data_IF_393524218463
#
_entry.id   IF_393524218463
#
_cell.length_a   1.000
_cell.length_b   1.000
_cell.length_c   1.000
_cell.angle_alpha   90.00
_cell.angle_beta   90.00
_cell.angle_gamma   90.00
#
_symmetry.space_group_name_H-M   'P 1'
#
loop_
_entity.id
_entity.type
_entity.pdbx_description
1 polymer ?
#
# COMPACT_ATOMS: atom_id res chain seq x y z
N UNK A 1 -16.82 -17.26 5.74
CA UNK A 1 -18.00 -15.97 5.67
C UNK A 1 -17.64 -15.74 4.26
N UNK A 2 -18.54 -15.46 3.32
CA UNK A 2 -18.41 -14.90 1.71
C UNK A 2 -18.14 -13.16 2.19
N UNK A 3 -17.49 -12.92 1.59
CA UNK A 3 -16.70 -11.07 1.26
C UNK A 3 -17.98 -9.84 0.94
N UNK A 4 -19.24 -10.69 1.02
CA UNK A 4 -20.08 -9.54 0.74
C UNK A 4 -21.41 -9.49 0.71
N UNK A 5 -21.65 -10.34 1.94
CA UNK A 5 -23.24 -10.06 2.52
C UNK A 5 -23.12 -8.82 3.82
N UNK A 6 -23.88 -7.95 3.44
CA UNK A 6 -23.50 -6.77 4.50
C UNK A 6 -25.01 -6.97 5.34
N UNK A 7 -26.12 -7.69 4.47
CA UNK A 7 -27.15 -8.04 5.18
C UNK A 7 -27.24 -8.87 6.25
N UNK A 8 -26.37 -9.90 6.24
CA UNK A 8 -26.42 -11.07 7.00
C UNK A 8 -25.19 -10.25 8.25
N UNK A 9 -24.56 -9.19 8.06
CA UNK A 9 -23.56 -9.00 9.10
C UNK A 9 -24.45 -8.30 9.86
N UNK A 10 -25.85 -7.03 9.61
CA UNK A 10 -26.63 -6.53 9.47
C UNK A 10 -27.27 -7.48 11.00
N UNK A 11 -27.97 -8.35 10.09
CA UNK A 11 -28.85 -9.55 10.84
C UNK A 11 -28.09 -9.93 11.99
N UNK A 12 -26.83 -10.10 11.81
CA UNK A 12 -26.30 -10.57 12.96
C UNK A 12 -25.72 -9.69 13.98
N UNK A 13 -25.85 -8.52 13.68
CA UNK A 13 -25.60 -7.23 14.85
C UNK A 13 -27.25 -7.41 15.62
N UNK A 14 -28.16 -6.97 14.40
CA UNK A 14 -29.57 -7.20 15.49
C UNK A 14 -29.58 -8.35 16.40
N UNK A 15 -29.36 -9.44 16.10
CA UNK A 15 -29.70 -10.37 16.91
C UNK A 15 -28.76 -11.02 18.16
N UNK A 16 -27.47 -10.56 18.07
CA UNK A 16 -26.66 -10.50 18.99
C UNK A 16 -27.01 -9.02 19.85
N UNK A 17 -28.33 -8.56 19.41
CA UNK A 17 -28.77 -7.20 20.81
C UNK A 17 -27.52 -6.63 20.95
N UNK A 18 -26.63 -6.32 19.70
CA UNK A 18 -25.26 -5.50 20.10
C UNK A 18 -25.97 -4.03 20.12
N UNK A 19 -25.60 -3.33 21.17
CA UNK A 19 -25.67 -2.05 21.70
C UNK A 19 -24.37 -0.89 21.30
N UNK A 20 -24.27 0.43 20.80
CA UNK A 20 -23.71 1.07 20.52
C UNK A 20 -22.91 1.58 21.77
N UNK A 21 -21.40 1.64 22.02
CA UNK A 21 -21.05 1.77 23.34
C UNK A 21 -21.21 3.35 23.80
N UNK A 22 -21.18 4.61 22.75
CA UNK A 22 -21.16 5.66 23.20
C UNK A 22 -22.84 6.02 23.44
N UNK A 23 -23.60 5.67 22.89
CA UNK A 23 -25.29 6.40 22.82
C UNK A 23 -25.65 5.21 23.39
N UNK A 24 -25.87 4.26 24.27
CA UNK A 24 -26.46 3.21 24.81
C UNK A 24 -27.72 1.77 23.59
N UNK A 25 -28.12 3.02 22.33
CA UNK A 25 -29.03 2.42 21.63
C UNK A 25 -28.66 1.27 20.86
N UNK A 26 -30.02 0.90 20.58
CA UNK A 26 -29.83 -0.24 19.15
C UNK A 26 -29.88 0.39 17.73
N UNK A 27 -30.02 1.19 17.75
CA UNK A 27 -30.60 1.90 16.82
C UNK A 27 -29.24 2.05 15.20
N UNK A 28 -29.27 0.89 14.67
CA UNK A 28 -27.80 0.51 13.87
C UNK A 28 -28.45 1.17 12.26
N UNK A 29 -27.85 1.96 11.45
CA UNK A 29 -27.77 2.16 10.26
C UNK A 29 -27.68 0.73 9.60
N UNK A 30 -28.24 1.16 8.24
CA UNK A 30 -27.58 -0.26 7.54
C UNK A 30 -25.86 -0.09 7.55
N UNK A 31 -25.45 -1.22 7.31
CA UNK A 31 -24.01 -1.88 6.88
C UNK A 31 -23.80 -1.11 5.26
N UNK A 32 -22.68 -0.15 5.51
CA UNK A 32 -22.35 0.01 4.24
C UNK A 32 -20.72 -0.09 4.11
N UNK A 33 -19.99 -0.43 2.94
CA UNK A 33 -19.24 -0.37 2.34
C UNK A 33 -18.19 0.82 2.38
N UNK A 34 -16.79 1.10 2.95
CA UNK A 34 -16.62 2.04 2.93
C UNK A 34 -15.54 2.19 2.02
N UNK A 35 -15.61 3.07 1.97
CA UNK A 35 -15.21 3.77 0.41
C UNK A 35 -13.81 4.69 1.12
N UNK A 36 -12.45 4.19 0.66
CA UNK A 36 -11.38 4.79 1.29
C UNK A 36 -10.40 6.01 0.28
N UNK A 37 -11.15 6.06 -0.83
CA UNK A 37 -10.55 7.02 -2.01
C UNK A 37 -11.41 8.06 -1.81
N UNK A 38 -11.51 9.23 -1.72
CA UNK A 38 -12.36 10.28 -2.42
C UNK A 38 -12.52 10.52 -3.28
N UNK A 39 -13.55 10.95 -3.61
CA UNK A 39 -14.37 10.49 -5.15
C UNK A 39 -14.55 12.06 -5.41
N UNK A 40 -14.80 12.56 -6.73
CA UNK A 40 -15.36 13.90 -7.27
C UNK A 40 -15.92 13.51 -8.42
N UNK A 41 -17.00 14.40 -8.83
CA UNK A 41 -17.84 14.23 -10.32
C UNK A 41 -17.06 15.18 -11.43
N UNK A 42 -16.59 14.90 -12.34
CA UNK A 42 -16.06 15.97 -13.39
C UNK A 42 -16.87 15.94 -14.51
N UNK A 43 -17.51 16.49 -15.02
CA UNK A 43 -18.74 16.70 -16.32
C UNK A 43 -19.11 17.99 -16.38
N UNK A 44 -19.72 19.06 -17.50
CA UNK A 44 -20.30 19.87 -17.03
C UNK A 44 -21.98 19.84 -16.82
N UNK A 45 -22.16 18.55 -16.89
CA UNK A 45 -23.78 17.98 -16.41
C UNK A 45 -23.96 16.73 -15.45
N UNK A 46 -24.69 16.68 -14.87
CA UNK A 46 -24.77 15.97 -13.55
C UNK A 46 -25.07 14.21 -14.45
N UNK A 47 -26.09 14.19 -15.67
CA UNK A 47 -26.24 13.38 -16.55
C UNK A 47 -25.28 12.64 -17.38
N UNK A 48 -24.26 12.80 -17.15
CA UNK A 48 -22.77 12.93 -17.62
C UNK A 48 -21.55 12.64 -17.14
N UNK A 49 -21.35 12.62 -15.95
CA UNK A 49 -20.09 13.12 -15.11
C UNK A 49 -19.48 11.69 -14.77
N UNK A 50 -18.34 12.20 -15.13
CA UNK A 50 -16.76 11.04 -14.69
C UNK A 50 -16.68 10.86 -13.51
N UNK A 51 -17.27 10.17 -12.66
CA UNK A 51 -16.06 9.88 -11.31
C UNK A 51 -14.76 9.65 -11.44
N UNK A 52 -14.19 10.37 -10.79
CA UNK A 52 -12.63 10.26 -11.06
C UNK A 52 -12.37 10.80 -8.83
N UNK A 53 -10.85 9.96 -8.67
CA UNK A 53 -10.50 9.38 -7.54
C UNK A 53 -8.83 10.18 -7.19
N UNK A 54 -9.31 10.47 -5.95
CA UNK A 54 -7.74 10.97 -5.83
C UNK A 54 -7.32 10.20 -4.89
N UNK A 55 -5.62 9.91 -5.61
CA UNK A 55 -4.56 8.90 -5.25
C UNK A 55 -4.81 8.77 -3.85
N UNK A 56 -4.86 7.18 -3.53
CA UNK A 56 -4.58 6.64 -2.10
C UNK A 56 -2.96 6.78 -1.57
N UNK A 57 -2.53 6.52 -2.82
CA UNK A 57 -0.50 5.77 -2.37
C UNK A 57 -0.10 6.49 -3.79
N UNK A 58 1.36 6.43 -3.86
CA UNK A 58 2.03 7.00 -4.48
C UNK A 58 2.35 5.70 -5.86
N UNK A 59 2.28 4.94 -5.53
CA UNK A 59 2.59 3.35 -6.62
C UNK A 59 2.45 3.38 -7.93
N UNK A 60 0.81 3.83 -8.05
CA UNK A 60 0.37 3.34 -9.32
C UNK A 60 1.26 4.58 -10.16
N UNK A 61 1.57 5.52 -9.98
CA UNK A 61 2.09 6.59 -10.48
C UNK A 61 3.53 6.15 -11.27
N UNK A 62 4.28 4.88 -10.06
CA UNK A 62 5.74 4.41 -10.67
C UNK A 62 5.04 3.51 -11.74
N UNK A 63 4.10 2.31 -11.55
CA UNK A 63 4.16 1.40 -12.42
C UNK A 63 3.50 2.25 -13.44
N UNK A 64 2.65 3.05 -13.92
CA UNK A 64 2.75 3.69 -15.16
C UNK A 64 3.70 4.38 -16.15
N UNK A 65 4.35 4.62 -15.20
CA UNK A 65 5.81 4.81 -15.90
C UNK A 65 6.86 3.80 -15.97
N UNK A 66 6.54 2.99 -15.56
CA UNK A 66 7.80 1.94 -15.45
C UNK A 66 8.92 1.98 -16.97
N UNK A 67 7.52 1.47 -18.33
CA UNK A 67 8.27 1.42 -19.24
C UNK A 67 9.13 2.40 -20.05
N UNK A 68 8.95 3.80 -19.55
CA UNK A 68 9.24 5.03 -19.79
C UNK A 68 10.72 5.68 -19.39
N UNK A 69 10.92 5.44 -17.84
CA UNK A 69 11.93 5.41 -17.06
C UNK A 69 12.81 4.27 -17.24
N UNK A 70 12.53 2.90 -17.84
CA UNK A 70 13.49 1.76 -17.83
C UNK A 70 14.17 2.08 -19.40
N UNK A 71 13.16 2.77 -20.35
CA UNK A 71 13.63 3.15 -21.76
C UNK A 71 15.20 4.12 -22.14
N UNK A 72 13.89 5.03 -21.34
CA UNK A 72 14.71 6.90 -21.25
C UNK A 72 15.88 6.53 -20.49
N UNK A 73 15.97 6.09 -19.44
CA UNK A 73 17.49 5.75 -18.45
C UNK A 73 18.16 4.93 -18.79
N UNK A 74 17.57 3.99 -20.06
CA UNK A 74 18.69 3.14 -20.31
C UNK A 74 19.05 1.67 -19.23
N UNK A 75 17.76 1.76 -18.17
CA UNK A 75 18.18 0.77 -16.82
C UNK A 75 17.73 -0.27 -17.10
N UNK A 76 18.92 -1.04 -16.35
CA UNK A 76 19.17 -2.44 -16.24
C UNK A 76 18.70 -2.85 -15.34
N UNK A 77 17.87 -4.16 -14.74
CA UNK A 77 17.39 -4.92 -13.92
C UNK A 77 18.62 -5.09 -13.01
N UNK A 78 19.09 -5.18 -11.78
CA UNK A 78 17.77 -4.23 -10.96
C UNK A 78 17.66 -3.10 -10.75
N UNK A 79 16.82 -2.40 -10.87
CA UNK A 79 16.62 -1.12 -10.46
C UNK A 79 15.51 -0.65 -9.81
N UNK A 80 15.15 0.78 -9.16
CA UNK A 80 14.10 1.56 -8.47
C UNK A 80 13.54 2.51 -9.18
N UNK A 81 12.72 3.08 -8.92
CA UNK A 81 11.99 4.15 -9.14
C UNK A 81 11.56 4.56 -8.08
N UNK A 82 11.54 5.86 -7.58
CA UNK A 82 11.20 6.87 -6.32
C UNK A 82 10.16 7.62 -6.59
N UNK A 83 9.43 8.15 -5.75
CA UNK A 83 8.54 8.68 -5.55
C UNK A 83 8.49 9.57 -4.63
N UNK A 84 7.84 11.21 -4.24
CA UNK A 84 7.25 11.77 -3.37
C UNK A 84 6.13 12.59 -3.96
N UNK A 85 5.00 12.44 -2.89
CA UNK A 85 3.99 13.30 -3.28
C UNK A 85 2.91 12.92 -2.59
N UNK A 86 1.58 13.59 -2.66
CA UNK A 86 0.79 13.93 -1.79
C UNK A 86 -0.07 12.45 -2.01
N UNK A 87 -0.59 12.11 -0.97
CA UNK A 87 -1.95 10.50 -1.36
C UNK A 87 -3.19 11.13 -0.43
N UNK A 88 -3.76 11.05 -0.49
CA UNK A 88 -5.15 10.75 0.35
C UNK A 88 -6.20 10.03 0.77
N UNK A 89 -6.47 9.68 1.72
CA UNK A 89 -7.08 8.76 2.62
C UNK A 89 -8.61 9.03 2.65
N UNK A 90 -9.55 8.35 2.41
CA UNK A 90 -11.05 9.29 3.30
C UNK A 90 -11.26 8.03 4.57
N UNK A 91 -10.19 8.61 5.90
CA UNK A 91 -10.17 8.34 6.78
C UNK A 91 -11.66 8.70 7.87
N UNK A 92 -12.05 7.68 8.28
CA UNK A 92 -13.38 8.02 9.44
C UNK A 92 -13.14 8.96 10.23
N UNK A 93 -12.03 9.04 11.31
CA UNK A 93 -11.41 9.76 12.01
C UNK A 93 -10.17 9.89 11.50
N UNK A 94 -9.15 10.99 11.70
CA UNK A 94 -8.06 11.84 11.74
C UNK A 94 -7.59 11.92 12.99
N UNK A 95 -6.75 10.85 13.50
CA UNK A 95 -6.52 11.18 14.97
C UNK A 95 -4.57 10.75 15.08
N UNK A 96 -4.65 10.50 16.46
CA UNK A 96 -2.59 10.27 16.42
C UNK A 96 -1.67 11.48 15.67
N UNK A 97 -2.10 12.70 15.67
CA UNK A 97 -1.28 13.79 14.96
C UNK A 97 -1.34 13.26 13.22
N UNK A 98 -0.02 13.08 13.12
CA UNK A 98 0.36 12.34 11.86
C UNK A 98 -0.11 11.40 11.49
N UNK A 99 0.01 10.02 12.06
CA UNK A 99 -0.43 8.55 11.74
C UNK A 99 -1.44 8.86 11.00
N UNK A 100 -2.51 9.33 11.36
CA UNK A 100 -3.87 8.90 10.46
C UNK A 100 -4.93 10.75 10.12
N UNK A 101 -4.12 11.05 8.70
CA UNK A 101 -4.38 12.29 8.00
C UNK A 101 -5.18 11.41 6.96
N UNK A 102 -6.21 13.18 6.48
CA UNK A 102 -6.85 12.41 4.96
C UNK A 102 -6.18 13.15 4.07
N UNK A 103 -4.85 13.63 4.21
CA UNK A 103 -3.89 14.26 3.52
C UNK A 103 -2.75 14.53 3.26
N UNK A 104 -1.65 13.18 3.31
CA UNK A 104 -0.09 13.53 3.87
C UNK A 104 0.31 12.95 2.87
N UNK A 105 2.05 13.50 2.69
CA UNK A 105 2.99 13.17 1.85
C UNK A 105 3.29 11.72 2.06
N UNK A 106 3.98 11.03 0.70
CA UNK A 106 4.27 9.36 1.27
C UNK A 106 5.64 9.18 0.13
N UNK A 107 6.63 9.07 0.62
CA UNK A 107 7.88 8.61 0.11
C UNK A 107 7.70 7.11 -0.41
N UNK A 108 7.83 6.73 -1.43
CA UNK A 108 7.81 5.33 -1.91
C UNK A 108 8.61 5.04 -3.37
N UNK A 109 9.71 3.75 -2.79
CA UNK A 109 9.78 3.31 -3.77
C UNK A 109 9.54 1.61 -4.62
N UNK A 110 10.10 1.81 -5.39
CA UNK A 110 9.13 0.62 -6.51
C UNK A 110 10.66 0.06 -7.10
N UNK A 111 11.29 -1.28 -5.97
CA UNK A 111 12.47 -1.25 -6.86
C UNK A 111 12.14 -3.36 -7.51
N UNK A 112 12.80 -2.88 -8.82
CA UNK A 112 12.40 -3.71 -9.47
C UNK A 112 13.19 -4.99 -9.65
N UNK A 113 12.98 -6.35 -9.88
CA UNK A 113 13.84 -7.55 -9.42
C UNK A 113 13.68 -8.51 -10.53
N UNK A 114 14.68 -8.92 -11.36
CA UNK A 114 14.11 -10.54 -11.64
C UNK A 114 13.41 -11.55 -11.01
N UNK A 115 12.13 -12.04 -11.55
CA UNK A 115 11.04 -12.87 -11.02
C UNK A 115 12.19 -14.14 -10.35
N UNK A 116 11.78 -14.69 -8.94
CA UNK A 116 12.26 -15.52 -8.44
C UNK A 116 13.71 -15.29 -7.34
N UNK A 117 14.18 -13.54 -7.40
CA UNK A 117 14.57 -12.89 -6.36
C UNK A 117 14.51 -11.94 -5.61
N UNK A 118 13.06 -11.86 -5.56
CA UNK A 118 12.49 -10.68 -4.46
C UNK A 118 12.93 -11.06 -2.99
N UNK A 119 12.33 -12.45 -2.77
CA UNK A 119 13.09 -12.14 -1.26
C UNK A 119 14.19 -12.31 -1.03
N UNK A 120 14.85 -12.51 -1.73
CA UNK A 120 16.60 -12.03 -1.41
C UNK A 120 16.76 -10.37 -1.20
N UNK A 121 15.68 -9.60 -2.34
CA UNK A 121 15.61 -8.42 -2.42
C UNK A 121 15.27 -7.39 -1.23
N UNK A 122 14.10 -8.46 -0.86
CA UNK A 122 13.19 -8.12 0.49
C UNK A 122 14.73 -8.00 1.93
N UNK A 123 15.19 -8.96 1.94
CA UNK A 123 16.34 -9.58 3.06
C UNK A 123 17.42 -8.51 2.90
N UNK A 124 17.91 -8.18 1.99
CA UNK A 124 18.91 -7.08 1.49
C UNK A 124 18.35 -5.75 2.01
N UNK A 125 17.08 -5.03 1.52
CA UNK A 125 16.32 -3.85 1.76
C UNK A 125 16.09 -4.01 4.09
N UNK A 126 15.58 -5.19 4.04
CA UNK A 126 15.05 -5.38 5.39
C UNK A 126 16.43 -4.56 6.56
N UNK A 127 17.65 -5.57 6.08
CA UNK A 127 19.30 -4.87 6.82
C UNK A 127 19.35 -3.27 6.57
N UNK A 128 19.13 -2.77 5.19
CA UNK A 128 19.79 -1.16 4.95
C UNK A 128 18.98 -0.47 5.30
N UNK A 129 17.62 -0.93 5.48
CA UNK A 129 16.86 0.02 5.88
C UNK A 129 16.77 0.60 7.53
N UNK A 130 16.73 -0.78 8.31
CA UNK A 130 16.67 -0.81 9.66
C UNK A 130 18.48 0.31 10.21
N UNK A 131 19.54 -0.57 9.25
CA UNK A 131 21.02 0.77 9.44
C UNK A 131 20.75 1.86 9.08
N UNK A 132 19.96 2.47 8.14
CA UNK A 132 19.43 3.98 7.82
C UNK A 132 18.77 4.38 9.04
N UNK A 133 17.71 3.80 9.53
CA UNK A 133 16.64 4.28 10.72
C UNK A 133 17.85 4.33 12.26
N UNK A 134 18.89 3.15 12.42
CA UNK A 134 19.25 3.30 13.44
C UNK A 134 20.37 4.54 13.63
N UNK A 135 20.97 4.84 12.20
CA UNK A 135 22.16 6.07 12.57
C UNK A 135 21.03 7.29 11.99
N UNK A 136 19.85 7.55 12.42
CA UNK A 136 19.44 9.07 12.73
C UNK A 136 19.54 8.90 14.22
N UNK A 137 20.06 8.15 14.79
CA UNK A 137 20.66 8.11 16.69
C UNK A 137 19.56 8.45 17.75
N UNK A 138 18.42 7.45 17.61
CA UNK A 138 16.87 7.51 18.31
C UNK A 138 17.45 6.35 19.10
N UNK A 139 18.29 5.89 19.27
CA UNK A 139 18.66 4.53 20.02
C UNK A 139 17.99 3.36 19.22
N UNK A 140 19.05 2.03 18.98
CA UNK A 140 18.92 0.56 18.12
C UNK A 140 17.62 0.21 19.08
N UNK A 141 17.54 0.00 20.11
CA UNK A 141 16.21 -0.42 20.95
C UNK A 141 15.18 -0.17 21.06
N UNK A 142 14.64 1.67 20.05
CA UNK A 142 13.32 1.46 19.89
C UNK A 142 13.01 1.40 18.55
N UNK A 143 13.94 0.40 17.81
CA UNK A 143 13.51 -0.25 16.67
C UNK A 143 13.45 -1.81 16.72
N UNK A 144 11.96 -1.85 16.06
CA UNK A 144 12.16 -3.43 15.77
C UNK A 144 11.30 -3.74 14.61
N UNK A 145 11.78 -5.38 13.65
CA UNK A 145 10.73 -5.94 13.06
C UNK A 145 9.74 -6.48 13.65
N UNK A 146 8.11 -6.36 12.07
CA UNK A 146 7.40 -6.80 12.32
C UNK A 146 7.12 -7.19 10.97
N UNK A 147 7.23 -8.65 10.99
CA UNK A 147 6.84 -9.46 9.91
C UNK A 147 5.20 -9.98 10.04
N UNK A 148 4.81 -9.83 8.73
CA UNK A 148 2.72 -9.67 8.57
C UNK A 148 2.83 -11.17 8.51
N UNK A 149 2.00 -11.91 9.51
CA UNK A 149 1.26 -12.98 9.96
C UNK A 149 0.14 -13.16 8.03
N UNK A 150 -0.40 -12.78 8.02
CA UNK A 150 -1.19 -12.11 6.83
C UNK A 150 -0.61 -11.20 5.45
N UNK A 151 -0.75 -12.34 4.53
CA UNK A 151 0.10 -11.37 3.41
C UNK A 151 -1.52 -10.64 2.91
N UNK A 152 -1.05 -9.69 2.02
CA UNK A 152 -1.77 -9.09 0.93
C UNK A 152 -2.13 -10.06 -0.01
N UNK A 153 -3.30 -9.93 -1.15
CA UNK A 153 -2.82 -10.94 -2.12
C UNK A 153 -2.18 -11.18 -3.27
N UNK A 154 -1.70 -10.20 -3.30
CA UNK A 154 -0.21 -9.60 -4.01
C UNK A 154 1.10 -9.19 -3.86
N UNK A 155 0.98 -10.13 -2.65
CA UNK A 155 2.85 -10.31 -1.67
C UNK A 155 2.72 -11.82 -0.78
N UNK A 156 4.17 -11.78 -1.20
CA UNK A 156 4.45 -13.09 -0.81
C UNK A 156 5.58 -12.64 0.01
N UNK A 157 6.18 -11.45 0.50
CA UNK A 157 6.68 -11.32 2.07
C UNK A 157 6.43 -9.83 2.40
N UNK A 158 6.06 -9.45 3.46
CA UNK A 158 5.72 -8.18 4.17
C UNK A 158 6.42 -7.76 5.49
N UNK A 159 6.96 -7.02 5.76
CA UNK A 159 8.00 -6.12 7.20
C UNK A 159 7.31 -5.48 7.10
N UNK A 160 7.44 -4.47 7.97
CA UNK A 160 7.44 -3.24 8.92
C UNK A 160 8.22 -2.79 9.72
N UNK A 161 9.10 -2.00 9.50
CA UNK A 161 10.00 -1.27 11.06
C UNK A 161 9.31 -0.63 11.36
N UNK A 162 8.87 -1.16 13.17
CA UNK A 162 8.65 -0.16 13.82
C UNK A 162 9.33 0.78 14.49
N UNK A 163 9.04 2.18 15.23
CA UNK A 163 9.52 2.76 16.21
C UNK A 163 9.03 2.77 17.73
N UNK A 164 9.45 2.65 18.71
CA UNK A 164 8.57 2.67 19.85
C UNK A 164 8.37 4.49 20.35
N UNK A 165 7.13 5.09 20.03
CA UNK A 165 6.69 5.62 20.22
C UNK A 165 6.04 6.07 22.26
N UNK A 166 5.82 7.15 22.07
CA UNK A 166 4.95 7.20 23.89
C UNK A 166 3.86 6.47 23.85
N UNK A 167 2.91 6.40 22.83
CA UNK A 167 1.61 5.14 22.58
C UNK A 167 2.26 4.21 21.87
N UNK A 168 3.60 3.39 22.30
CA UNK A 168 3.56 2.38 21.56
C UNK A 168 4.31 1.57 20.38
N UNK A 169 4.90 1.27 19.83
CA UNK A 169 5.41 0.63 18.53
C UNK A 169 4.34 1.03 17.52
N UNK A 170 5.19 1.84 16.58
CA UNK A 170 4.36 2.04 15.27
C UNK A 170 5.05 1.59 14.13
N UNK A 171 4.86 1.47 12.74
CA UNK A 171 5.12 1.12 11.74
C UNK A 171 5.98 2.76 11.50
N UNK A 172 6.85 2.85 10.63
CA UNK A 172 7.60 3.97 10.44
C UNK A 172 8.51 3.73 9.05
N UNK A 173 8.17 2.64 8.05
CA UNK A 173 8.57 1.85 6.98
C UNK A 173 8.32 0.51 6.48
N UNK A 174 6.96 0.59 5.37
CA UNK A 174 7.22 -0.81 4.99
C UNK A 174 7.65 -1.50 3.98
N UNK A 175 8.21 -2.23 4.12
CA UNK A 175 9.12 -3.56 3.28
C UNK A 175 8.47 -4.72 3.03
N UNK A 176 7.78 -4.76 1.31
CA UNK A 176 7.02 -5.92 0.92
C UNK A 176 7.71 -6.15 -0.52
N UNK A 177 7.52 -7.67 -0.88
CA UNK A 177 7.64 -8.16 -2.03
C UNK A 177 6.21 -7.94 -2.65
N UNK A 178 6.00 -7.67 -3.69
CA UNK A 178 4.88 -7.09 -4.13
C UNK A 178 4.67 -8.40 -5.31
N UNK A 179 5.74 -8.99 -6.22
CA UNK A 179 5.37 -10.24 -6.93
C UNK A 179 5.00 -9.10 -8.12
N UNK A 180 4.62 -9.96 -9.41
CA UNK A 180 4.24 -8.98 -10.84
C UNK A 180 3.18 -8.57 -10.91
N UNK A 181 2.26 -8.27 -9.71
CA UNK A 181 1.16 -8.09 -9.60
C UNK A 181 0.43 -6.69 -10.56
N UNK A 182 1.12 -5.67 -9.62
CA UNK A 182 1.00 -4.26 -10.23
C UNK A 182 1.02 -4.26 -11.74
N UNK A 183 2.39 -4.44 -12.06
CA UNK A 183 2.58 -4.45 -13.90
C UNK A 183 1.63 -5.40 -14.63
N UNK A 184 1.43 -6.40 -13.75
CA UNK A 184 0.41 -7.45 -14.90
C UNK A 184 -0.84 -6.48 -14.77
N UNK A 185 -1.52 -6.30 -14.41
CA UNK A 185 -2.63 -5.58 -13.87
C UNK A 185 -2.16 -4.12 -15.00
N UNK A 186 -1.37 -3.58 -14.70
CA UNK A 186 -1.53 -2.56 -15.65
C UNK A 186 -1.60 -2.58 -17.23
N UNK A 187 -0.33 -4.00 -17.42
CA UNK A 187 -0.67 -4.62 -18.74
C UNK A 187 -1.75 -5.21 -19.24
N UNK A 188 -2.55 -5.51 -18.30
CA UNK A 188 -3.75 -6.57 -18.77
C UNK A 188 -4.96 -5.05 -18.96
N UNK A 189 -4.75 -4.13 -18.37
CA UNK A 189 -6.31 -2.97 -18.29
C UNK A 189 -5.54 -1.65 -19.33
N UNK A 190 -4.07 -1.78 -19.94
CA UNK A 190 -3.50 -0.79 -20.55
C UNK A 190 -3.77 -1.41 -22.14
N UNK A 191 -3.50 -3.06 -22.18
CA UNK A 191 -3.53 -3.26 -23.11
C UNK A 191 -1.76 -3.22 -23.90
N UNK A 192 -1.08 -2.77 -23.14
CA UNK A 192 0.56 -2.81 -23.62
C UNK A 192 1.33 -3.17 -23.00
N UNK A 193 2.17 -4.13 -23.46
CA UNK A 193 3.12 -5.41 -23.24
C UNK A 193 4.04 -4.35 -22.08
N UNK A 194 3.92 -4.45 -20.73
CA UNK A 194 5.14 -4.08 -19.57
C UNK A 194 5.91 -5.49 -19.21
N UNK A 195 7.39 -5.27 -20.05
CA UNK A 195 8.02 -6.67 -19.89
C UNK A 195 9.35 -5.74 -20.17
N UNK A 196 10.18 -6.43 -19.36
CA UNK A 196 11.85 -5.62 -19.29
C UNK A 196 12.49 -7.26 -20.73
N UNK A 197 13.29 -6.93 -21.20
CA UNK A 197 14.21 -7.90 -22.15
C UNK A 197 15.24 -7.82 -20.99
N UNK A 198 15.71 -8.98 -20.96
CA UNK A 198 16.65 -9.23 -20.33
C UNK A 198 18.02 -9.71 -21.26
N UNK A 199 19.12 -9.02 -21.20
CA UNK A 199 19.87 -9.35 -22.33
C UNK A 199 20.88 -10.59 -21.98
N UNK A 200 21.14 -10.76 -20.71
CA UNK A 200 21.96 -11.52 -20.24
C UNK A 200 21.34 -12.96 -20.31
N UNK A 201 20.12 -13.00 -20.21
CA UNK A 201 19.16 -14.18 -20.31
C UNK A 201 18.47 -14.74 -21.50
N UNK A 202 18.61 -13.57 -22.51
CA UNK A 202 17.79 -13.60 -23.75
C UNK A 202 16.25 -13.53 -23.46
N UNK A 203 15.44 -13.39 -22.85
CA UNK A 203 14.11 -13.41 -22.50
C UNK A 203 13.42 -12.14 -21.76
N UNK A 204 12.23 -12.17 -22.23
CA UNK A 204 11.49 -11.32 -21.58
C UNK A 204 10.45 -11.67 -20.59
N UNK A 205 10.44 -10.53 -19.58
CA UNK A 205 9.78 -10.99 -18.27
C UNK A 205 9.16 -9.42 -18.08
N UNK A 206 7.94 -10.01 -16.89
CA UNK A 206 7.48 -8.72 -16.13
C UNK A 206 8.09 -9.22 -15.05
N UNK A 207 8.69 -7.80 -14.37
CA UNK A 207 9.57 -7.99 -13.07
C UNK A 207 9.05 -8.12 -11.86
N UNK A 208 9.31 -8.25 -11.39
CA UNK A 208 8.99 -8.71 -9.49
C UNK A 208 9.46 -7.28 -9.06
N UNK A 209 8.64 -6.80 -8.33
CA UNK A 209 8.68 -5.52 -7.05
C UNK A 209 8.88 -5.71 -5.72
N UNK A 210 9.79 -5.40 -5.29
CA UNK A 210 10.21 -5.12 -4.04
C UNK A 210 9.80 -3.43 -3.24
N UNK A 211 8.57 -3.13 -2.99
CA UNK A 211 8.09 -2.30 -2.37
C UNK A 211 8.84 -1.73 -1.05
N UNK A 212 9.29 -0.59 -0.88
CA UNK A 212 9.64 0.37 0.22
C UNK A 212 9.07 1.64 0.17
N UNK A 213 8.14 2.18 1.47
CA UNK A 213 7.52 3.01 1.65
C UNK A 213 7.79 3.50 3.40
N UNK A 214 7.68 5.05 2.89
CA UNK A 214 7.58 5.64 4.60
C UNK A 214 5.98 5.68 4.80
N UNK A 215 5.86 5.87 5.59
CA UNK A 215 3.87 5.65 6.13
C UNK A 215 4.13 6.54 7.28
N UNK A 216 3.41 7.51 7.07
CA UNK A 216 2.40 7.35 8.38
C UNK A 216 0.99 7.43 8.42
N UNK A 217 0.77 5.74 7.59
CA UNK A 217 -0.03 5.81 7.25
C UNK A 217 -0.31 3.90 7.93
N UNK A 218 -1.15 4.12 9.47
CA UNK A 218 -1.21 2.80 10.31
C UNK A 218 -2.72 1.90 9.61
N UNK A 219 -2.55 1.91 8.21
CA UNK A 219 -3.84 1.15 7.98
C UNK A 219 -3.80 -0.31 7.74
N UNK A 220 -2.36 -0.81 7.27
CA UNK A 220 -2.03 -1.76 6.53
C UNK A 220 -2.15 -2.77 8.04
N UNK A 221 -2.16 -2.19 9.13
CA UNK A 221 -2.15 -2.80 10.66
C UNK A 221 -3.20 -3.35 11.32
N UNK A 222 -4.48 -2.96 10.29
CA UNK A 222 -5.71 -3.52 10.85
C UNK A 222 -6.57 -5.00 9.75
N UNK A 223 -5.93 -5.37 9.08
CA UNK A 223 -5.52 -6.47 8.19
C UNK A 223 -5.06 -7.85 8.80
N UNK A 224 -4.33 -7.55 9.93
CA UNK A 224 -4.20 -8.59 11.41
C UNK A 224 -5.59 -8.80 11.78
#
# INVERSE_FOLDING_TARGET
>A
MNDSNFEDLRQLILDCEIVCPISGTRNWTDVRQFNLMFSTEMGSTSDGAMKVYLRPETAQGIFVNFLNVQKTGRMKIPFGIAQIGKAFRNEIVARQFIFRMREFEQMEMQFFVRPGSELEGVKKWKTTRMRWHQLLGFGEENYRFHDHEKLAHYANAATDIEFKFPFGFKEVEGIHSRTDFDLSQHQQYSGKKIQYFDTELNESYVPYVCLLYTSPSPRDMRRS
#
